data_IF_726142073807
#
_entry.id   IF_726142073807
#
_cell.length_a   1.000
_cell.length_b   1.000
_cell.length_c   1.000
_cell.angle_alpha   90.00
_cell.angle_beta   90.00
_cell.angle_gamma   90.00
#
_symmetry.space_group_name_H-M   'P 1'
#
loop_
_entity.id
_entity.type
_entity.pdbx_description
1 polymer ?
#
# COMPACT_ATOMS: atom_id res chain seq x y z
N UNK A 1 -25.01 3.40 15.71
CA UNK A 1 -24.71 4.18 14.23
C UNK A 1 -23.28 2.54 13.53
N UNK A 2 -23.21 2.49 12.59
CA UNK A 2 -22.33 1.94 12.00
C UNK A 2 -21.70 2.76 11.07
N UNK A 3 -20.16 2.38 10.83
CA UNK A 3 -18.74 2.93 9.76
C UNK A 3 -19.38 2.11 8.57
N UNK A 4 -19.71 2.96 7.38
CA UNK A 4 -19.67 2.21 6.13
C UNK A 4 -17.68 2.16 5.19
N UNK A 5 -17.41 0.96 4.98
CA UNK A 5 -16.68 0.88 3.88
C UNK A 5 -17.29 0.32 2.42
N UNK A 6 -16.74 0.89 1.41
CA UNK A 6 -16.52 0.28 0.27
C UNK A 6 -15.10 0.00 0.04
N UNK A 7 -14.97 -1.55 -0.47
CA UNK A 7 -14.16 -2.48 -1.24
C UNK A 7 -14.29 -2.96 -2.38
N UNK A 8 -13.21 -2.93 -3.42
CA UNK A 8 -13.39 -3.15 -4.58
C UNK A 8 -14.03 -4.98 -4.50
N UNK A 9 -14.60 -5.47 -5.48
CA UNK A 9 -15.49 -6.26 -5.53
C UNK A 9 -14.63 -7.60 -5.42
N UNK A 10 -13.81 -7.68 -6.30
CA UNK A 10 -12.69 -8.46 -6.57
C UNK A 10 -11.43 -8.31 -7.04
N UNK A 11 -10.69 -9.42 -7.16
CA UNK A 11 -9.25 -8.87 -7.64
C UNK A 11 -8.45 -8.78 -6.51
N UNK A 12 -6.97 -8.41 -6.73
CA UNK A 12 -5.94 -8.28 -5.97
C UNK A 12 -6.37 -7.32 -4.76
N UNK A 13 -6.95 -6.17 -4.76
CA UNK A 13 -6.86 -5.19 -4.22
C UNK A 13 -8.21 -5.71 -3.35
N UNK A 14 -9.18 -6.19 -3.60
CA UNK A 14 -10.29 -7.26 -2.76
C UNK A 14 -9.52 -7.76 -1.60
N UNK A 15 -8.66 -8.95 -1.81
CA UNK A 15 -8.01 -9.75 -1.24
C UNK A 15 -7.14 -9.09 0.00
N UNK A 16 -6.37 -8.34 -0.64
CA UNK A 16 -5.39 -7.46 0.48
C UNK A 16 -6.23 -6.58 1.82
N UNK A 17 -7.69 -5.80 0.83
CA UNK A 17 -8.52 -5.28 1.95
C UNK A 17 -8.95 -6.04 2.77
N UNK A 18 -9.82 -7.00 2.58
CA UNK A 18 -10.34 -7.83 3.25
C UNK A 18 -9.22 -8.67 4.68
N UNK A 19 -8.09 -9.04 3.96
CA UNK A 19 -6.32 -9.44 4.60
C UNK A 19 -6.67 -8.49 5.79
N UNK A 20 -6.43 -7.18 5.60
CA UNK A 20 -5.80 -6.17 6.54
C UNK A 20 -7.23 -5.97 7.55
N UNK A 21 -8.31 -5.87 7.02
CA UNK A 21 -9.34 -5.91 7.96
C UNK A 21 -9.48 -6.86 9.13
N UNK A 22 -9.43 -8.11 8.41
CA UNK A 22 -9.15 -9.57 9.34
C UNK A 22 -7.80 -9.24 10.25
N UNK A 23 -6.32 -8.74 10.07
CA UNK A 23 -5.40 -8.42 10.57
C UNK A 23 -5.61 -7.34 11.74
N UNK A 24 -6.70 -6.80 11.39
CA UNK A 24 -6.91 -5.77 12.40
C UNK A 24 -7.95 -6.32 13.33
N UNK A 25 -8.65 -7.67 12.94
CA UNK A 25 -9.47 -8.03 14.25
C UNK A 25 -10.83 -7.93 13.69
N UNK A 26 -11.06 -7.42 12.53
CA UNK A 26 -12.22 -7.09 11.90
C UNK A 26 -12.87 -8.59 11.60
N UNK A 27 -13.97 -9.02 11.87
CA UNK A 27 -14.59 -10.62 11.63
C UNK A 27 -15.68 -10.19 10.89
N UNK A 28 -15.85 -10.12 9.29
CA UNK A 28 -16.42 -9.67 8.19
C UNK A 28 -16.49 -11.53 7.42
N UNK A 29 -17.90 -11.82 8.00
CA UNK A 29 -18.38 -12.86 7.04
C UNK A 29 -18.87 -12.86 6.05
N UNK A 30 -17.88 -13.21 4.74
CA UNK A 30 -18.13 -12.68 2.98
C UNK A 30 -18.61 -14.05 2.69
N UNK A 31 -19.98 -13.98 2.71
CA UNK A 31 -20.95 -14.93 1.95
C UNK A 31 -20.79 -15.09 0.11
N UNK A 32 -20.44 -16.13 -0.59
CA UNK A 32 -20.25 -15.85 -1.95
C UNK A 32 -21.41 -14.85 -2.27
N UNK A 33 -20.81 -14.25 -3.53
CA UNK A 33 -22.17 -13.12 -3.79
C UNK A 33 -22.62 -12.27 -3.45
N UNK A 34 -22.34 -12.04 -1.90
CA UNK A 34 -22.93 -10.37 -1.42
C UNK A 34 -22.01 -9.64 -1.71
N UNK A 35 -23.08 -8.23 -2.47
CA UNK A 35 -22.68 -7.01 -2.45
C UNK A 35 -22.76 -5.86 -1.00
N UNK A 36 -22.93 -6.51 0.38
CA UNK A 36 -23.03 -5.74 1.12
C UNK A 36 -23.20 -6.99 2.16
N UNK A 37 -22.15 -6.34 3.12
CA UNK A 37 -21.30 -7.71 4.51
C UNK A 37 -21.77 -6.57 6.05
N UNK A 38 -21.69 -7.32 7.24
CA UNK A 38 -21.32 -6.16 8.38
C UNK A 38 -20.28 -7.17 9.53
N UNK A 39 -19.48 -6.35 9.99
CA UNK A 39 -18.47 -7.27 10.66
C UNK A 39 -19.28 -7.25 12.20
N UNK A 40 -19.21 -8.74 12.58
CA UNK A 40 -19.52 -9.34 13.82
C UNK A 40 -19.17 -8.81 15.17
N UNK A 41 -17.75 -8.07 14.97
CA UNK A 41 -17.35 -7.62 16.46
C UNK A 41 -16.59 -5.81 16.36
N UNK A 42 -17.53 -5.17 15.30
CA UNK A 42 -17.49 -4.02 14.63
C UNK A 42 -18.41 -3.48 14.30
N UNK A 43 -18.39 -2.16 14.37
CA UNK A 43 -19.84 -1.60 14.24
C UNK A 43 -19.50 -1.10 12.61
N UNK A 44 -19.02 -1.62 11.82
CA UNK A 44 -19.30 -2.07 10.45
C UNK A 44 -19.35 -2.49 9.36
N UNK A 45 -19.93 -1.91 8.17
CA UNK A 45 -20.81 -2.57 7.36
C UNK A 45 -19.45 -2.02 6.17
N UNK A 46 -19.64 -3.02 4.98
CA UNK A 46 -19.04 -3.49 4.07
C UNK A 46 -19.79 -3.46 2.85
N UNK A 47 -19.81 -2.77 1.92
CA UNK A 47 -20.25 -2.92 0.70
C UNK A 47 -18.86 -3.21 -0.57
N UNK A 48 -19.55 -3.82 -1.54
CA UNK A 48 -18.30 -4.62 -2.42
C UNK A 48 -19.32 -4.23 -3.73
N UNK A 49 -17.83 -2.76 -4.33
CA UNK A 49 -18.10 -2.32 -5.64
C UNK A 49 -17.19 -2.32 -6.65
N UNK A 50 -17.35 -1.86 -8.13
CA UNK A 50 -16.74 -1.73 -8.68
C UNK A 50 -15.22 -0.38 -8.10
N UNK A 51 -14.42 -0.59 -8.52
CA UNK A 51 -13.23 0.01 -7.65
C UNK A 51 -13.33 1.84 -8.25
N UNK A 52 -13.81 1.78 -9.94
CA UNK A 52 -13.88 3.29 -9.93
C UNK A 52 -15.41 3.94 -9.75
N UNK A 53 -16.49 3.18 -9.34
CA UNK A 53 -17.53 3.92 -8.59
C UNK A 53 -17.18 4.40 -6.84
N UNK A 54 -16.22 3.55 -5.58
CA UNK A 54 -15.48 3.71 -4.94
C UNK A 54 -15.58 5.39 -4.62
N UNK A 55 -15.14 6.37 -5.08
CA UNK A 55 -14.93 7.53 -4.48
C UNK A 55 -16.02 8.50 -4.68
N UNK A 56 -17.19 7.76 -5.35
CA UNK A 56 -18.34 8.91 -6.30
C UNK A 56 -19.08 8.34 -5.01
N UNK A 57 -19.09 6.91 -4.44
CA UNK A 57 -19.80 6.44 -3.21
C UNK A 57 -19.55 7.18 -2.23
N UNK A 58 -18.49 7.59 -2.10
CA UNK A 58 -18.09 8.46 -1.01
C UNK A 58 -18.32 9.49 -0.53
N UNK A 59 -18.35 10.35 -1.70
CA UNK A 59 -18.85 11.82 -1.99
C UNK A 59 -20.69 12.10 -1.87
N UNK A 60 -20.92 10.95 -2.50
CA UNK A 60 -22.57 11.17 -2.09
C UNK A 60 -22.90 10.52 -0.76
N UNK A 61 -22.26 10.25 -0.04
CA UNK A 61 -22.14 9.69 1.47
C UNK A 61 -23.10 8.17 1.16
N UNK A 62 -22.84 7.41 0.17
CA UNK A 62 -23.17 6.16 0.50
C UNK A 62 -22.94 5.34 1.27
N UNK A 63 -21.35 5.51 1.09
CA UNK A 63 -19.85 4.86 2.20
C UNK A 63 -19.56 6.54 2.69
N UNK A 64 -18.94 5.86 3.79
CA UNK A 64 -18.63 7.01 4.68
C UNK A 64 -16.98 7.18 4.46
N UNK A 65 -16.12 5.52 4.64
CA UNK A 65 -14.79 5.36 3.89
C UNK A 65 -14.80 4.44 2.33
N UNK A 66 -13.44 4.50 1.80
CA UNK A 66 -13.38 3.28 0.90
C UNK A 66 -11.60 2.91 0.85
N UNK A 67 -11.57 1.60 0.30
CA UNK A 67 -10.06 1.23 0.29
C UNK A 67 -10.15 1.32 -1.47
N UNK A 68 -9.50 2.36 -1.64
CA UNK A 68 -8.94 1.88 -3.46
C UNK A 68 -7.39 2.29 -3.58
N UNK A 69 -6.99 2.64 -5.03
CA UNK A 69 -6.11 3.18 -5.43
C UNK A 69 -5.47 4.52 -5.17
N UNK A 70 -4.87 5.45 -5.26
CA UNK A 70 -4.52 6.00 -5.21
C UNK A 70 -5.06 7.04 -6.34
N UNK A 71 -4.25 6.23 -7.53
CA UNK A 71 -4.34 6.30 -9.15
C UNK A 71 -6.02 6.72 -9.28
N UNK A 72 -6.85 5.73 -9.21
CA UNK A 72 -8.69 6.52 -9.13
C UNK A 72 -8.77 7.43 -8.19
N UNK A 73 -8.61 7.44 -7.63
CA UNK A 73 -8.78 8.72 -6.41
C UNK A 73 -8.50 9.83 -7.02
N UNK A 74 -6.86 10.55 -7.78
CA UNK A 74 -6.72 11.77 -8.34
C UNK A 74 -7.26 11.61 -9.69
N UNK A 75 -7.91 10.39 -10.29
CA UNK A 75 -8.50 10.30 -11.72
C UNK A 75 -9.87 10.88 -11.57
N UNK A 76 -10.41 10.76 -10.49
CA UNK A 76 -12.09 10.90 -10.79
C UNK A 76 -12.45 12.45 -10.15
N UNK A 77 -11.14 12.93 -9.85
CA UNK A 77 -11.16 14.12 -8.92
C UNK A 77 -12.64 14.29 -8.08
N UNK A 78 -12.48 13.56 -7.24
CA UNK A 78 -13.97 13.63 -5.90
C UNK A 78 -13.78 14.51 -5.23
N UNK A 79 -14.47 14.57 -4.44
CA UNK A 79 -14.87 15.48 -2.85
C UNK A 79 -14.51 14.49 -1.89
N UNK A 80 -13.17 14.03 -1.85
CA UNK A 80 -13.06 12.61 -1.24
C UNK A 80 -11.74 13.18 0.09
N UNK A 81 -11.01 12.89 1.00
CA UNK A 81 -9.63 12.79 1.38
C UNK A 81 -9.01 11.47 1.86
N UNK A 82 -7.91 11.29 1.51
CA UNK A 82 -7.01 10.33 1.37
C UNK A 82 -6.49 10.45 3.10
N UNK A 83 -6.63 9.47 4.34
CA UNK A 83 -6.49 9.94 5.34
C UNK A 83 -5.28 8.69 6.12
N UNK A 84 -5.16 8.02 5.18
CA UNK A 84 -4.16 6.68 5.31
C UNK A 84 -3.43 5.90 3.80
N UNK A 85 -2.11 6.14 3.43
CA UNK A 85 -1.95 5.13 2.76
C UNK A 85 -1.90 3.91 3.10
N UNK A 86 -2.17 2.65 2.68
CA UNK A 86 -1.65 1.32 3.07
C UNK A 86 -1.07 0.41 3.21
N UNK A 87 -0.04 0.55 2.11
CA UNK A 87 1.34 -0.12 2.22
C UNK A 87 1.28 -0.97 0.83
N UNK A 88 0.11 -1.70 0.76
CA UNK A 88 -0.31 -2.43 -0.51
C UNK A 88 -0.80 -2.23 -1.96
N UNK A 89 -0.83 -2.85 -2.68
CA UNK A 89 -1.16 -2.65 -4.32
C UNK A 89 -0.75 -1.63 -5.23
N UNK A 90 0.60 -2.09 -4.63
CA UNK A 90 1.97 -0.81 -5.26
C UNK A 90 2.14 -1.14 -6.90
N UNK A 91 1.47 0.06 -7.64
CA UNK A 91 2.02 0.30 -8.89
C UNK A 91 2.49 1.40 -9.55
N UNK A 92 2.93 1.39 -10.95
CA UNK A 92 3.05 3.12 -10.93
C UNK A 92 2.09 3.24 -12.56
N UNK A 93 1.81 4.30 -12.67
CA UNK A 93 1.61 4.94 -14.06
C UNK A 93 2.34 5.59 -14.76
N UNK A 94 2.26 4.97 -15.70
CA UNK A 94 3.51 4.97 -16.51
C UNK A 94 3.33 5.53 -18.10
N UNK A 95 4.67 6.36 -18.57
CA UNK A 95 3.96 6.45 -20.57
C UNK A 95 5.06 5.00 -20.87
N UNK A 96 4.37 4.98 -21.97
CA UNK A 96 5.39 3.30 -22.49
C UNK A 96 5.08 3.98 -24.24
N UNK A 97 5.96 4.07 -24.92
CA UNK A 97 6.05 3.91 -26.39
C UNK A 97 6.43 2.62 -27.05
N UNK A 98 6.50 2.12 -28.45
CA UNK A 98 6.60 1.05 -28.90
C UNK A 98 8.24 0.97 -28.38
N UNK A 99 8.82 -0.53 -28.86
CA UNK A 99 10.14 -0.68 -28.72
C UNK A 99 11.09 -0.30 -29.53
N UNK A 100 10.81 0.02 -31.05
CA UNK A 100 11.68 0.52 -31.97
C UNK A 100 11.63 1.88 -31.79
N UNK A 101 10.70 2.69 -31.29
CA UNK A 101 10.72 4.33 -30.84
C UNK A 101 12.23 4.53 -30.07
N UNK A 102 12.66 5.25 -30.60
CA UNK A 102 14.10 6.49 -29.86
C UNK A 102 13.23 6.76 -29.22
N UNK A 103 13.72 7.24 -27.61
CA UNK A 103 12.56 8.04 -27.00
C UNK A 103 13.79 8.94 -25.89
N UNK A 104 14.61 9.83 -25.85
CA UNK A 104 15.21 10.43 -25.24
C UNK A 104 14.70 11.48 -24.18
N UNK A 105 13.76 12.10 -24.00
CA UNK A 105 12.79 12.99 -23.41
C UNK A 105 11.36 13.13 -23.52
N UNK A 106 10.84 13.39 -22.58
CA UNK A 106 9.21 14.20 -22.59
C UNK A 106 9.33 14.85 -23.09
N UNK A 107 10.30 15.33 -23.93
CA UNK A 107 9.51 16.61 -25.04
C UNK A 107 9.22 15.80 -26.62
N UNK A 108 9.41 14.62 -26.82
CA UNK A 108 9.20 13.22 -27.67
C UNK A 108 7.42 13.24 -27.70
N UNK A 109 6.86 13.28 -27.21
CA UNK A 109 5.28 13.47 -26.31
C UNK A 109 5.00 14.82 -27.42
N UNK A 110 5.92 15.52 -27.12
CA UNK A 110 4.82 16.64 -28.29
C UNK A 110 4.63 16.42 -29.45
N UNK A 111 3.06 16.64 -29.58
CA UNK A 111 2.16 16.72 -30.78
C UNK A 111 1.86 15.15 -31.07
N UNK A 112 2.23 14.02 -29.51
CA UNK A 112 1.66 12.64 -29.98
C UNK A 112 0.08 12.49 -29.82
N UNK A 113 -0.18 11.15 -29.99
CA UNK A 113 -1.11 10.88 -29.35
C UNK A 113 -1.21 9.77 -28.01
N UNK A 114 -2.27 9.83 -27.46
CA UNK A 114 -1.66 9.46 -26.05
C UNK A 114 -2.94 8.45 -25.41
N UNK A 115 -3.06 6.94 -25.85
CA UNK A 115 -3.93 6.72 -25.39
C UNK A 115 -4.05 5.91 -23.37
N UNK A 116 -5.22 6.01 -22.93
CA UNK A 116 -5.39 6.09 -21.14
C UNK A 116 -6.90 5.67 -21.03
N UNK A 117 -6.76 5.47 -19.54
CA UNK A 117 -7.18 5.49 -18.94
C UNK A 117 -7.55 6.46 -17.89
N UNK A 118 -6.70 7.03 -17.99
CA UNK A 118 -6.51 7.81 -16.76
C UNK A 118 -6.28 9.19 -17.36
N UNK A 119 -7.09 9.89 -18.02
CA UNK A 119 -6.83 11.59 -18.62
C UNK A 119 -6.53 12.39 -18.11
N UNK A 120 -6.82 12.09 -16.61
CA UNK A 120 -6.75 13.90 -16.03
C UNK A 120 -5.48 13.57 -15.55
N UNK A 121 -4.61 12.20 -14.81
CA UNK A 121 -3.14 12.34 -14.49
C UNK A 121 -2.56 12.76 -15.91
N UNK A 122 -3.18 12.31 -16.71
CA UNK A 122 -1.75 12.34 -17.99
C UNK A 122 -1.97 13.83 -18.42
N UNK A 123 -2.95 14.41 -18.20
CA UNK A 123 -3.16 16.53 -18.85
C UNK A 123 -2.26 16.78 -17.31
N UNK A 124 -2.78 16.57 -16.65
CA UNK A 124 -1.67 17.31 -15.30
C UNK A 124 -0.37 16.99 -15.43
N UNK A 125 0.43 16.10 -16.02
CA UNK A 125 2.19 15.56 -16.06
C UNK A 125 1.90 16.11 -17.32
N UNK A 126 0.74 16.39 -18.68
CA UNK A 126 1.73 17.17 -19.98
C UNK A 126 1.71 18.61 -19.68
N UNK A 127 1.10 19.20 -18.75
CA UNK A 127 0.60 20.43 -18.28
C UNK A 127 2.03 20.73 -17.56
N UNK A 128 2.47 20.16 -16.40
CA UNK A 128 3.79 20.30 -15.54
C UNK A 128 5.10 20.34 -16.49
N UNK A 129 5.29 19.29 -17.57
CA UNK A 129 6.05 19.08 -18.70
C UNK A 129 6.48 20.40 -19.70
N UNK A 130 5.23 21.64 -20.15
CA UNK A 130 4.93 21.86 -20.84
C UNK A 130 4.72 21.37 -22.36
N UNK A 131 3.72 19.93 -22.37
CA UNK A 131 4.07 19.28 -23.40
C UNK A 131 2.58 19.34 -24.09
N UNK A 132 2.51 19.37 -25.42
CA UNK A 132 0.76 19.14 -26.02
C UNK A 132 0.85 18.03 -26.93
N UNK A 133 0.17 17.01 -25.72
CA UNK A 133 -0.26 15.97 -27.05
C UNK A 133 -1.58 15.53 -27.08
N UNK A 134 -2.25 14.68 -27.76
CA UNK A 134 -3.93 14.71 -27.74
C UNK A 134 -3.73 13.32 -26.92
N UNK A 135 -5.01 13.44 -25.99
CA UNK A 135 -5.17 12.22 -25.31
C UNK A 135 -6.81 11.88 -25.88
N UNK A 136 -6.07 10.24 -26.02
CA UNK A 136 -7.34 9.47 -26.17
C UNK A 136 -7.67 8.58 -24.84
N UNK A 137 -8.95 9.05 -24.87
CA UNK A 137 -9.25 8.29 -23.49
C UNK A 137 -10.17 7.05 -24.03
N UNK A 138 -9.50 5.94 -22.93
CA UNK A 138 -9.65 4.46 -23.72
C UNK A 138 -10.40 3.88 -22.49
N UNK A 139 -10.81 2.82 -21.92
CA UNK A 139 -11.72 1.73 -20.78
C UNK A 139 -11.03 0.46 -20.71
N UNK A 140 -10.00 0.67 -21.92
CA UNK A 140 -8.92 -0.57 -21.09
C UNK A 140 -8.40 -1.37 -22.55
N UNK A 141 -7.55 -2.61 -22.05
CA UNK A 141 -6.89 -2.48 -23.16
C UNK A 141 -6.04 -1.56 -23.89
N UNK A 142 -5.07 -0.93 -23.03
CA UNK A 142 -4.72 0.22 -23.29
C UNK A 142 -3.25 -0.08 -24.20
N UNK A 143 -2.67 -1.12 -24.19
CA UNK A 143 -1.74 -1.84 -24.42
C UNK A 143 -1.85 -1.86 -26.30
N UNK A 144 -3.08 -2.12 -26.34
CA UNK A 144 -2.81 -2.95 -28.04
C UNK A 144 -2.97 -1.32 -29.10
N UNK A 145 -3.45 -0.35 -28.02
CA UNK A 145 -3.90 1.01 -28.87
C UNK A 145 -2.56 1.48 -30.29
N UNK A 146 -1.37 1.36 -29.57
CA UNK A 146 -0.03 1.77 -30.54
C UNK A 146 -0.07 0.55 -31.98
N UNK A 147 -0.11 -0.52 -31.58
CA UNK A 147 -0.34 -1.77 -32.81
C UNK A 147 -1.01 -1.46 -33.92
N UNK A 148 -2.02 -1.00 -33.39
CA UNK A 148 -3.64 -0.97 -34.34
C UNK A 148 -3.31 0.47 -34.67
N UNK A 149 -2.36 1.57 -34.57
CA UNK A 149 -2.36 2.57 -34.96
C UNK A 149 -3.45 3.99 -34.39
N UNK A 150 -3.90 3.42 -33.34
CA UNK A 150 -4.68 4.45 -32.46
C UNK A 150 -3.87 5.87 -31.92
N UNK A 151 -2.87 5.20 -31.41
CA UNK A 151 -2.27 5.96 -30.75
C UNK A 151 -0.56 5.91 -30.49
N UNK A 152 0.27 6.94 -30.15
CA UNK A 152 1.42 6.60 -30.72
C UNK A 152 2.46 6.54 -29.29
N UNK A 153 1.97 6.62 -28.32
CA UNK A 153 2.11 6.24 -26.97
C UNK A 153 0.66 5.85 -26.08
N UNK A 154 1.22 5.29 -24.76
CA UNK A 154 0.17 5.32 -23.79
C UNK A 154 0.41 5.25 -22.27
N UNK A 155 -0.57 5.69 -21.50
CA UNK A 155 -0.51 5.78 -20.24
C UNK A 155 -1.00 4.67 -19.62
N UNK A 156 -0.47 4.21 -18.78
CA UNK A 156 -1.65 2.89 -18.14
C UNK A 156 -0.22 2.37 -16.74
N UNK A 157 -1.16 1.29 -15.55
CA UNK A 157 -0.72 0.96 -14.61
C UNK A 157 0.26 0.08 -15.03
N UNK A 158 1.03 0.16 -14.26
CA UNK A 158 2.54 -1.03 -14.33
C UNK A 158 2.77 -1.48 -12.88
N UNK A 159 2.65 -2.73 -12.76
CA UNK A 159 3.72 -3.06 -11.56
C UNK A 159 4.55 -4.00 -12.20
N UNK A 160 4.67 -5.21 -12.49
CA UNK A 160 6.27 -6.09 -12.97
C UNK A 160 6.60 -5.42 -14.58
N UNK A 161 5.35 -4.95 -15.33
CA UNK A 161 6.12 -4.28 -16.61
C UNK A 161 5.78 -5.35 -18.08
N UNK A 162 5.27 -7.42 -17.62
CA UNK A 162 4.71 -7.92 -18.17
C UNK A 162 4.22 -7.29 -19.46
N UNK A 163 2.99 -7.08 -19.46
CA UNK A 163 1.73 -6.36 -20.31
C UNK A 163 2.55 -5.52 -21.22
N UNK A 164 3.32 -4.30 -20.78
CA UNK A 164 3.98 -3.82 -21.73
C UNK A 164 5.01 -4.69 -22.80
N UNK A 165 5.67 -5.55 -22.25
CA UNK A 165 6.68 -6.16 -23.11
C UNK A 165 6.18 -7.58 -23.58
N UNK A 166 4.90 -7.66 -23.67
CA UNK A 166 4.28 -8.85 -24.42
C UNK A 166 3.55 -7.73 -24.88
N UNK A 167 3.37 -7.01 -25.30
CA UNK A 167 2.66 -6.11 -26.63
C UNK A 167 4.14 -5.26 -27.32
N UNK A 168 4.96 -5.17 -27.15
CA UNK A 168 6.61 -4.79 -27.44
C UNK A 168 6.80 -3.26 -27.36
N UNK A 169 6.00 -2.99 -26.10
CA UNK A 169 6.02 -1.54 -25.58
C UNK A 169 7.47 -1.72 -24.57
N UNK A 170 8.46 -0.24 -24.62
CA UNK A 170 8.58 -0.04 -23.46
C UNK A 170 8.41 1.04 -22.23
N UNK A 171 8.39 1.03 -21.24
CA UNK A 171 8.45 1.99 -20.61
C UNK A 171 9.39 3.34 -20.28
N UNK A 172 8.80 4.94 -20.51
CA UNK A 172 10.12 5.77 -20.69
C UNK A 172 9.75 6.69 -19.44
N UNK A 173 8.50 7.18 -19.28
CA UNK A 173 8.20 8.01 -17.51
C UNK A 173 7.71 7.57 -16.60
N UNK A 174 7.82 7.79 -15.77
CA UNK A 174 7.03 7.12 -14.53
C UNK A 174 5.96 8.60 -14.71
N UNK A 175 4.55 8.36 -14.55
CA UNK A 175 3.90 9.89 -14.00
C UNK A 175 3.14 10.06 -12.59
N UNK A 176 3.11 8.62 -11.90
CA UNK A 176 2.52 8.53 -10.63
C UNK A 176 3.07 7.50 -10.10
N UNK A 177 3.70 7.58 -9.26
CA UNK A 177 3.84 6.28 -7.76
C UNK A 177 2.30 5.92 -6.97
N UNK A 178 1.61 4.80 -7.33
CA UNK A 178 0.41 4.70 -6.32
C UNK A 178 -0.16 3.19 -6.05
N UNK A 179 -0.23 3.50 -4.75
CA UNK A 179 -0.91 2.44 -3.53
C UNK A 179 -2.21 2.63 -3.23
N UNK A 180 -2.37 1.16 -2.78
CA UNK A 180 -4.03 1.16 -1.72
C UNK A 180 -3.78 2.64 -0.81
N UNK A 181 -5.38 3.31 -0.95
CA UNK A 181 -5.36 3.90 0.22
C UNK A 181 -6.56 3.98 0.34
N UNK A 182 -7.19 4.58 2.16
CA UNK A 182 -8.10 4.91 2.96
C UNK A 182 -8.78 5.84 2.36
N UNK A 183 -9.80 6.00 1.86
CA UNK A 183 -10.41 7.35 1.29
C UNK A 183 -11.50 7.60 2.40
N UNK A 184 -11.49 8.71 2.47
CA UNK A 184 -13.09 9.32 3.25
C UNK A 184 -13.79 10.33 3.02
N UNK A 185 -14.85 10.38 3.27
CA UNK A 185 -16.28 11.73 2.79
C UNK A 185 -15.74 12.65 3.88
N UNK A 186 -15.76 13.74 2.94
CA UNK A 186 -15.40 15.00 3.45
C UNK A 186 -16.24 15.54 4.91
N UNK A 187 -17.24 15.39 4.73
CA UNK A 187 -18.37 15.56 5.96
C UNK A 187 -18.63 14.22 6.57
N UNK A 188 -18.22 13.56 7.70
CA UNK A 188 -18.81 12.98 7.95
C UNK A 188 -18.90 13.34 10.00
N UNK A 189 -19.83 12.53 10.12
CA UNK A 189 -20.43 12.82 11.61
C UNK A 189 -19.45 12.45 13.10
N UNK A 190 -19.36 13.10 13.78
CA UNK A 190 -18.79 13.12 15.21
C UNK A 190 -18.65 11.59 15.38
N UNK A 191 -19.88 10.86 15.32
CA UNK A 191 -19.71 9.47 15.51
C UNK A 191 -19.10 8.31 14.62
N UNK A 192 -18.91 9.07 13.37
CA UNK A 192 -17.98 7.94 12.27
C UNK A 192 -17.17 8.56 12.60
N UNK A 193 -16.35 9.69 12.96
CA UNK A 193 -15.33 10.08 12.80
C UNK A 193 -14.52 9.66 14.20
N UNK A 194 -15.21 9.20 15.41
CA UNK A 194 -14.82 8.33 16.19
C UNK A 194 -14.55 6.33 16.20
N UNK A 195 -15.52 6.09 15.11
CA UNK A 195 -15.33 5.02 14.68
C UNK A 195 -13.78 4.74 13.60
N UNK A 196 -14.08 5.85 12.96
CA UNK A 196 -13.08 5.61 11.73
C UNK A 196 -11.10 6.24 12.44
N UNK A 197 -11.15 6.51 13.95
CA UNK A 197 -10.36 7.11 14.10
C UNK A 197 -9.60 5.38 15.11
N UNK A 198 -10.54 5.14 15.31
CA UNK A 198 -10.59 3.62 15.75
C UNK A 198 -9.70 2.74 15.55
N UNK A 199 -10.78 2.78 14.01
CA UNK A 199 -10.28 1.94 12.60
C UNK A 199 -8.34 1.77 12.31
N UNK A 200 -9.23 3.80 11.86
CA UNK A 200 -7.07 3.99 11.53
C UNK A 200 -6.00 3.27 12.37
N UNK A 201 -6.22 4.02 13.73
CA UNK A 201 -5.50 3.18 15.23
C UNK A 201 -5.08 1.60 14.87
N UNK A 202 -6.18 0.77 14.33
CA UNK A 202 -5.46 -0.43 14.35
C UNK A 202 -5.47 -0.55 12.90
N UNK A 203 -5.13 -0.18 11.72
CA UNK A 203 -4.41 -0.70 10.65
C UNK A 203 -3.02 0.26 11.21
N UNK A 204 -2.52 1.14 11.52
CA UNK A 204 -1.40 1.30 11.95
C UNK A 204 -0.62 0.85 12.96
N UNK A 205 -1.38 -0.12 13.68
CA UNK A 205 -0.93 -0.69 14.71
C UNK A 205 -0.40 -2.31 14.16
N UNK A 206 -0.91 -2.76 13.17
CA UNK A 206 -1.03 -3.95 12.24
C UNK A 206 0.39 -3.74 11.49
N UNK A 207 0.32 -2.58 10.57
CA UNK A 207 1.01 -2.13 10.00
C UNK A 207 2.70 -2.10 10.38
N UNK A 208 2.59 -1.07 11.45
CA UNK A 208 3.49 -1.14 12.43
C UNK A 208 4.47 -2.17 12.63
N UNK A 209 3.51 -3.39 13.47
CA UNK A 209 3.85 -4.68 13.68
C UNK A 209 4.15 -5.54 12.30
N UNK A 210 3.67 -5.62 11.23
CA UNK A 210 4.38 -6.34 9.80
C UNK A 210 5.57 -5.56 9.96
N UNK A 211 6.49 -4.89 9.75
CA UNK A 211 7.55 -4.44 9.87
C UNK A 211 8.99 -4.15 10.74
N UNK A 212 7.97 -4.83 11.68
CA UNK A 212 9.27 -5.52 12.94
C UNK A 212 9.16 -6.67 13.79
N UNK A 213 9.55 -7.37 14.20
CA UNK A 213 10.28 -8.35 14.50
C UNK A 213 10.39 -8.16 16.05
N UNK A 214 10.50 -9.28 16.90
CA UNK A 214 10.70 -9.49 17.91
C UNK A 214 12.02 -10.63 17.79
N UNK A 215 12.96 -10.18 18.80
CA UNK A 215 14.22 -10.95 18.87
C UNK A 215 14.55 -11.58 20.15
N UNK A 216 14.56 -12.49 20.50
CA UNK A 216 15.55 -12.95 21.52
C UNK A 216 16.56 -13.76 22.16
N UNK A 217 17.33 -13.37 22.59
CA UNK A 217 18.95 -13.97 22.32
C UNK A 217 19.53 -14.23 23.79
N UNK A 218 20.24 -15.01 23.91
CA UNK A 218 21.18 -15.18 24.80
C UNK A 218 23.13 -14.38 24.59
N UNK A 219 23.29 -13.76 25.61
CA UNK A 219 24.20 -12.80 26.00
C UNK A 219 25.20 -13.17 27.07
N UNK A 220 26.22 -13.72 26.45
CA UNK A 220 26.80 -13.61 28.27
C UNK A 220 27.10 -12.12 29.01
N UNK A 221 27.21 -12.31 30.38
CA UNK A 221 26.30 -11.07 30.92
C UNK A 221 27.68 -10.23 30.97
N UNK A 222 29.27 -10.54 30.60
CA UNK A 222 30.65 -9.61 30.26
C UNK A 222 30.11 -8.75 28.88
N UNK A 223 29.49 -9.28 28.15
CA UNK A 223 28.66 -8.85 26.49
C UNK A 223 27.74 -8.28 26.84
N UNK A 224 26.93 -7.54 27.53
CA UNK A 224 25.33 -7.02 27.80
C UNK A 224 25.52 -5.69 27.46
N UNK A 225 26.54 -4.74 27.67
CA UNK A 225 26.45 -3.05 27.38
C UNK A 225 26.94 -3.27 26.08
N UNK A 226 27.91 -4.13 25.36
CA UNK A 226 27.83 -3.92 23.89
C UNK A 226 26.57 -4.32 23.02
N UNK A 227 26.01 -5.53 23.74
CA UNK A 227 25.04 -5.97 22.97
C UNK A 227 24.01 -5.07 23.15
N UNK A 228 23.41 -4.65 24.43
CA UNK A 228 22.49 -3.53 24.54
C UNK A 228 22.55 -2.66 23.66
N UNK A 229 23.76 -1.68 23.49
CA UNK A 229 24.11 -1.03 22.85
C UNK A 229 23.90 -1.09 21.08
N UNK A 230 23.93 -2.36 20.52
CA UNK A 230 23.28 -2.45 19.11
C UNK A 230 21.90 -3.11 19.23
N UNK A 231 21.43 -2.95 19.74
CA UNK A 231 19.57 -3.13 19.77
C UNK A 231 18.91 -1.64 19.93
N UNK A 232 18.46 -1.32 18.90
CA UNK A 232 17.62 0.04 18.57
C UNK A 232 16.04 -0.27 19.39
N UNK A 233 16.06 -0.50 20.85
CA UNK A 233 15.07 -1.02 21.53
C UNK A 233 13.98 0.05 21.50
N UNK A 234 12.76 -0.25 21.38
CA UNK A 234 11.47 0.50 21.75
C UNK A 234 11.62 1.97 22.98
N UNK A 235 12.26 1.22 23.80
CA UNK A 235 13.07 2.30 24.99
C UNK A 235 14.19 1.42 25.90
N UNK A 236 14.30 0.30 25.99
CA UNK A 236 15.36 -0.25 26.69
C UNK A 236 14.93 -1.50 26.30
N UNK A 237 15.73 -2.63 25.89
CA UNK A 237 15.99 -4.33 25.54
C UNK A 237 15.55 -4.76 27.19
N UNK A 238 14.59 -6.20 27.22
CA UNK A 238 14.73 -6.51 28.26
C UNK A 238 16.03 -7.32 28.45
N UNK A 239 16.09 -7.82 29.74
CA UNK A 239 17.54 -8.75 30.33
C UNK A 239 16.66 -9.69 31.39
N UNK A 240 16.84 -10.74 31.33
CA UNK A 240 16.35 -11.62 32.17
C UNK A 240 17.63 -12.45 32.69
N UNK A 241 18.09 -12.77 33.78
CA UNK A 241 18.93 -14.48 33.86
C UNK A 241 18.45 -15.49 33.54
N UNK A 242 19.75 -16.57 32.88
CA UNK A 242 19.47 -17.59 32.59
C UNK A 242 19.88 -18.89 33.47
N UNK A 243 19.06 -19.63 33.80
CA UNK A 243 19.14 -20.77 34.81
C UNK A 243 21.04 -21.14 34.45
N UNK A 244 21.66 -21.18 33.29
CA UNK A 244 23.02 -21.68 33.51
C UNK A 244 23.80 -19.76 33.60
N UNK A 245 24.41 -19.67 34.88
CA UNK A 245 25.64 -18.98 35.29
C UNK A 245 25.95 -18.30 34.45
N UNK A 246 26.03 -16.70 34.66
CA UNK A 246 26.94 -16.01 33.41
C UNK A 246 26.32 -15.48 32.06
N UNK A 247 25.00 -15.87 31.93
CA UNK A 247 24.46 -15.19 30.99
C UNK A 247 23.46 -15.02 31.24
N UNK A 248 22.42 -14.22 30.33
CA UNK A 248 20.84 -13.82 30.15
C UNK A 248 20.47 -13.72 29.09
N UNK A 249 19.50 -13.79 28.46
CA UNK A 249 18.11 -13.63 27.67
C UNK A 249 18.24 -12.29 27.15
N UNK A 250 18.35 -11.58 26.12
CA UNK A 250 18.27 -10.38 25.87
C UNK A 250 16.83 -10.43 25.12
N UNK A 251 15.91 -9.28 24.82
CA UNK A 251 14.89 -9.22 24.24
C UNK A 251 14.84 -8.14 23.41
N UNK A 252 14.54 -7.99 22.42
CA UNK A 252 14.39 -6.38 21.97
C UNK A 252 13.34 -6.60 20.70
N UNK A 253 12.90 -5.48 19.61
CA UNK A 253 12.27 -5.59 18.86
C UNK A 253 13.04 -4.90 17.25
N UNK A 254 13.12 -5.45 16.60
CA UNK A 254 14.07 -5.01 15.28
C UNK A 254 12.89 -4.64 14.06
N UNK A 255 13.54 -3.80 13.61
CA UNK A 255 13.16 -3.33 12.43
C UNK A 255 13.43 -4.17 11.07
N UNK A 256 12.59 -4.77 10.30
CA UNK A 256 12.81 -6.08 9.04
C UNK A 256 14.13 -5.52 8.58
N UNK A 257 14.04 -4.16 7.76
CA UNK A 257 15.16 -3.49 7.22
C UNK A 257 16.88 -3.78 8.08
N UNK A 258 16.75 -3.08 8.65
CA UNK A 258 18.07 -3.89 9.91
C UNK A 258 18.59 -4.87 10.44
N UNK A 259 17.42 -5.73 10.01
CA UNK A 259 17.01 -7.21 10.85
C UNK A 259 18.57 -7.67 10.31
N UNK A 260 19.17 -7.89 9.25
CA UNK A 260 20.81 -8.52 9.01
C UNK A 260 21.40 -7.89 9.60
N UNK A 261 21.63 -7.04 9.44
CA UNK A 261 23.08 -6.19 9.82
C UNK A 261 23.19 -5.97 11.48
N UNK A 262 21.94 -6.24 12.37
CA UNK A 262 22.15 -6.06 13.77
C UNK A 262 22.39 -7.64 13.82
N UNK A 263 21.49 -8.64 13.26
CA UNK A 263 22.00 -10.07 13.84
C UNK A 263 23.53 -10.62 13.42
N UNK A 264 23.90 -10.49 12.66
CA UNK A 264 25.33 -10.52 12.46
C UNK A 264 26.23 -9.75 13.25
N UNK A 265 25.78 -8.53 13.54
CA UNK A 265 26.57 -7.43 14.77
C UNK A 265 26.49 -8.55 16.23
N UNK A 266 25.32 -9.02 16.04
CA UNK A 266 24.76 -9.08 17.83
C UNK A 266 26.04 -10.90 18.03
N UNK A 267 26.05 -11.62 16.81
CA UNK A 267 26.65 -12.64 16.89
C UNK A 267 28.09 -12.82 17.00
N UNK A 268 28.66 -11.62 16.28
CA UNK A 268 30.03 -10.98 16.67
C UNK A 268 30.57 -10.80 18.06
N UNK A 269 29.47 -9.76 18.49
CA UNK A 269 29.80 -9.54 19.73
C UNK A 269 29.33 -11.02 20.95
N UNK A 270 29.23 -11.90 20.46
CA UNK A 270 28.92 -13.48 21.07
C UNK A 270 27.35 -13.87 22.16
N UNK A 271 26.08 -13.24 21.06
CA UNK A 271 25.26 -13.92 21.39
C UNK A 271 25.28 -14.97 20.31
N UNK A 272 24.62 -15.31 21.14
CA UNK A 272 23.68 -16.96 20.73
C UNK A 272 22.29 -17.34 20.65
N UNK A 273 21.82 -18.42 20.12
CA UNK A 273 20.09 -19.11 20.53
C UNK A 273 19.24 -17.83 19.85
N UNK A 274 19.74 -16.97 18.82
CA UNK A 274 18.50 -16.11 18.69
C UNK A 274 17.57 -16.35 17.62
N UNK A 275 16.11 -16.47 18.43
CA UNK A 275 15.42 -16.50 18.01
C UNK A 275 14.36 -14.85 17.34
N UNK A 276 13.69 -15.15 15.91
CA UNK A 276 13.06 -14.43 15.36
C UNK A 276 11.34 -14.88 15.23
N UNK A 277 10.52 -13.82 16.17
CA UNK A 277 8.95 -13.99 16.73
C UNK A 277 8.06 -12.91 15.38
N UNK A 278 7.21 -13.21 15.13
CA UNK A 278 6.31 -12.22 14.13
C UNK A 278 5.91 -11.70 15.02
N UNK A 279 5.52 -10.52 14.87
CA UNK A 279 4.83 -9.43 15.70
C UNK A 279 3.69 -9.13 14.83
N UNK A 280 2.52 -9.68 15.96
CA UNK A 280 0.88 -9.46 15.02
C UNK A 280 0.26 -8.12 15.10
N UNK A 281 0.44 -7.79 16.04
CA UNK A 281 0.07 -6.33 16.28
C UNK A 281 1.44 -5.38 17.22
N UNK A 282 1.36 -3.87 16.89
CA UNK A 282 2.05 -3.23 18.06
C UNK A 282 1.50 -1.73 18.38
N UNK A 283 1.14 -1.34 19.87
CA UNK A 283 0.31 -0.34 19.99
C UNK A 283 1.64 0.45 20.81
N UNK A 284 2.04 1.60 20.41
CA UNK A 284 2.83 2.52 21.02
C UNK A 284 2.04 4.18 21.06
#
# INVERSE_FOLDING_TARGET
MKLKIAIQKSGRLHDDSIKLLKECGIDINNGVNKLKTEATNFPLEVFFLRDDDIPQYIEDGVADIGIVGENVVLEKQKQVNIVQKLGFGKCRLSMAVEKSVDYTSVKDLQNKRIATSYPVIVEDFLKRNGITAEIHEISGSVEIAPGIGLADAICDLVSSGSTLFMNGLKEVETVLKSEAVLAACHQLTAEQQVLLDKLLFRIQAVRKAKNNKYILLNAPNDKLNEIIGLLPGMKSPTVLPLAEAGWSSVHSVLNENDFWDIIESLKEAGAQGILVVPIEKMVI
#
